data_IF_512738182786
#
_entry.id   IF_512738182786
#
_cell.length_a   1.000
_cell.length_b   1.000
_cell.length_c   1.000
_cell.angle_alpha   90.00
_cell.angle_beta   90.00
_cell.angle_gamma   90.00
#
_symmetry.space_group_name_H-M   'P 1'
#
loop_
_entity.id
_entity.type
_entity.pdbx_description
1 polymer ?
#
# COMPACT_ATOMS: atom_id res chain seq x y z
N UNK A 1 13.51 -0.06 -6.29
CA UNK A 1 12.78 1.56 -5.40
C UNK A 1 14.26 2.46 -5.36
N UNK A 2 15.61 2.21 -5.67
CA UNK A 2 16.58 3.65 -4.98
C UNK A 2 16.04 4.43 -6.30
N UNK A 3 15.66 4.44 -7.53
CA UNK A 3 14.76 5.52 -8.29
C UNK A 3 14.10 6.41 -7.58
N UNK A 4 12.90 5.89 -7.41
CA UNK A 4 11.55 6.24 -6.41
C UNK A 4 12.06 7.42 -5.24
N UNK A 5 13.40 6.53 -4.46
CA UNK A 5 13.38 7.47 -2.90
C UNK A 5 14.87 8.46 -3.81
N UNK A 6 15.33 8.56 -4.64
CA UNK A 6 16.29 9.31 -5.44
C UNK A 6 15.18 10.55 -5.80
N UNK A 7 13.98 9.77 -6.38
CA UNK A 7 13.45 11.33 -7.03
C UNK A 7 12.50 11.73 -5.85
N UNK A 8 12.07 11.12 -4.33
CA UNK A 8 11.07 11.75 -4.07
C UNK A 8 12.02 12.33 -3.27
N UNK A 9 13.64 12.68 -2.62
CA UNK A 9 14.77 13.14 -1.77
C UNK A 9 14.62 14.46 -3.07
N UNK A 10 14.66 13.94 -3.95
CA UNK A 10 15.14 15.52 -5.35
C UNK A 10 14.46 16.42 -5.23
N UNK A 11 12.86 16.21 -5.43
CA UNK A 11 11.60 16.96 -5.40
C UNK A 11 11.15 17.41 -3.88
N UNK A 12 11.66 17.08 -2.87
CA UNK A 12 10.89 17.00 -1.77
C UNK A 12 10.75 18.68 -1.30
N UNK A 13 11.74 19.61 -1.45
CA UNK A 13 11.50 20.83 -0.96
C UNK A 13 10.39 21.68 -1.96
N UNK A 14 10.01 20.97 -3.20
CA UNK A 14 9.12 21.61 -4.01
C UNK A 14 7.63 21.40 -3.62
N UNK A 15 7.53 19.97 -3.68
CA UNK A 15 6.47 19.32 -2.70
C UNK A 15 6.23 20.14 -1.80
N UNK A 16 6.57 20.54 -0.55
CA UNK A 16 6.98 21.05 0.92
C UNK A 16 6.13 22.20 0.66
N UNK A 17 6.69 23.29 -0.54
CA UNK A 17 6.31 24.65 -1.01
C UNK A 17 4.93 24.02 -1.68
N UNK A 18 4.86 23.34 -2.61
CA UNK A 18 3.56 23.41 -3.41
C UNK A 18 2.58 22.92 -2.66
N UNK A 19 2.93 22.22 -1.46
CA UNK A 19 1.68 21.37 -1.06
C UNK A 19 1.10 22.09 0.42
N UNK A 20 1.90 23.45 1.09
CA UNK A 20 1.33 24.50 1.54
C UNK A 20 0.82 25.36 1.01
N UNK A 21 0.71 25.78 -0.33
CA UNK A 21 0.57 27.01 -1.28
C UNK A 21 -0.95 26.72 -2.44
N UNK A 22 -0.68 25.00 -2.86
CA UNK A 22 -1.65 25.04 -3.28
C UNK A 22 -2.99 25.20 -3.30
N UNK A 23 -4.01 25.63 -3.96
CA UNK A 23 -5.36 26.00 -3.81
C UNK A 23 -5.68 25.23 -5.30
N UNK A 24 -7.21 25.08 -5.33
CA UNK A 24 -7.72 24.50 -6.70
C UNK A 24 -7.62 25.60 -7.24
N UNK A 25 -7.77 25.96 -8.54
CA UNK A 25 -7.57 26.91 -9.83
C UNK A 25 -9.19 27.56 -10.29
N UNK A 26 -9.32 26.35 -10.42
CA UNK A 26 -11.06 26.57 -10.73
C UNK A 26 -11.87 27.63 -9.10
N UNK A 27 -11.68 28.99 -9.67
CA UNK A 27 -12.69 29.42 -8.68
C UNK A 27 -14.17 29.59 -8.29
N UNK A 28 -14.24 29.35 -7.09
CA UNK A 28 -15.44 28.68 -6.66
C UNK A 28 -15.66 27.41 -6.39
N UNK A 29 -14.27 26.03 -6.35
CA UNK A 29 -14.25 24.98 -5.78
C UNK A 29 -14.87 24.80 -4.61
N UNK A 30 -16.07 24.12 -4.45
CA UNK A 30 -16.89 23.63 -3.29
C UNK A 30 -16.50 22.29 -3.07
N UNK A 31 -16.25 21.39 -4.55
CA UNK A 31 -15.70 19.99 -4.13
C UNK A 31 -14.10 19.72 -3.86
N UNK A 32 -13.80 20.11 -2.52
CA UNK A 32 -12.55 19.27 -1.97
C UNK A 32 -13.35 18.47 -0.91
N UNK A 33 -13.50 17.06 -1.02
CA UNK A 33 -14.13 16.53 0.19
C UNK A 33 -12.54 15.81 0.59
N UNK A 34 -12.14 15.72 1.81
CA UNK A 34 -11.41 14.79 2.43
C UNK A 34 -10.17 15.58 2.01
N UNK A 35 -9.62 16.82 1.44
CA UNK A 35 -8.43 17.39 1.15
C UNK A 35 -8.17 17.19 -0.81
N UNK A 36 -9.12 16.42 -1.53
CA UNK A 36 -8.90 15.93 -3.07
C UNK A 36 -9.59 16.95 -3.41
N UNK A 37 -9.50 17.28 -4.55
CA UNK A 37 -10.45 18.53 -5.84
C UNK A 37 -10.85 17.52 -6.54
N UNK A 38 -12.04 17.46 -6.82
CA UNK A 38 -12.89 16.58 -7.77
C UNK A 38 -13.10 17.18 -9.18
N UNK A 39 -12.21 18.86 -9.22
CA UNK A 39 -12.14 19.29 -10.32
C UNK A 39 -11.66 18.78 -11.40
N UNK A 40 -12.63 18.99 -12.88
CA UNK A 40 -12.11 18.83 -14.10
C UNK A 40 -11.39 19.68 -14.73
N UNK A 41 -10.59 20.10 -15.80
CA UNK A 41 -9.10 19.48 -16.01
C UNK A 41 -8.10 19.29 -14.50
N UNK A 42 -7.76 18.33 -14.12
CA UNK A 42 -6.00 18.43 -13.03
C UNK A 42 -5.17 19.43 -13.40
N UNK A 43 -4.94 20.26 -12.82
CA UNK A 43 -3.63 20.79 -12.73
C UNK A 43 -2.28 20.23 -13.08
N UNK A 44 -1.03 20.31 -13.47
CA UNK A 44 -0.11 19.97 -13.49
C UNK A 44 0.65 19.57 -11.77
N UNK A 45 0.22 20.86 -11.21
CA UNK A 45 0.69 20.71 -9.75
C UNK A 45 -0.37 20.00 -8.97
N UNK A 46 -1.56 19.46 -9.51
CA UNK A 46 -2.09 18.67 -8.22
C UNK A 46 -1.43 16.91 -8.95
N UNK A 47 -1.29 16.87 -9.90
CA UNK A 47 -0.93 15.78 -10.51
C UNK A 47 0.38 15.59 -9.83
N UNK A 48 1.51 16.39 -10.00
CA UNK A 48 2.68 15.97 -9.27
C UNK A 48 2.10 15.92 -7.41
N UNK A 49 1.96 16.65 -6.75
CA UNK A 49 1.37 16.24 -5.65
C UNK A 49 0.77 15.02 -4.97
N UNK A 50 0.24 14.27 -5.77
CA UNK A 50 -0.78 13.12 -5.61
C UNK A 50 0.75 12.28 -5.84
N UNK A 51 1.21 12.08 -7.74
CA UNK A 51 1.81 11.26 -7.65
C UNK A 51 3.43 11.31 -6.63
N UNK A 52 3.30 12.40 -5.89
CA UNK A 52 4.53 12.46 -4.95
C UNK A 52 4.13 11.71 -3.64
N UNK A 53 2.81 12.21 -3.18
CA UNK A 53 2.26 11.24 -1.80
C UNK A 53 2.03 9.59 -2.23
N UNK A 54 1.65 9.16 -3.12
CA UNK A 54 1.41 8.22 -3.76
C UNK A 54 2.63 7.10 -3.77
N UNK A 55 3.88 7.93 -4.44
CA UNK A 55 5.43 7.26 -4.80
C UNK A 55 5.53 7.18 -3.10
N UNK A 56 5.74 7.74 -1.94
CA UNK A 56 6.14 8.08 -0.54
C UNK A 56 5.23 7.33 0.07
N UNK A 57 3.96 6.85 0.04
CA UNK A 57 3.66 5.68 0.59
C UNK A 57 3.95 4.26 0.04
N UNK A 58 4.18 4.55 -1.27
CA UNK A 58 5.04 3.01 -1.57
C UNK A 58 6.37 3.15 -1.03
N UNK A 59 6.87 3.75 -0.88
CA UNK A 59 7.84 3.56 -0.46
C UNK A 59 8.11 3.37 1.18
N UNK A 60 7.37 3.91 1.89
CA UNK A 60 7.02 3.12 2.58
C UNK A 60 6.55 1.65 3.00
N UNK A 61 5.73 1.34 1.94
CA UNK A 61 5.81 0.01 2.01
C UNK A 61 7.05 -0.98 1.85
N UNK A 62 7.81 -0.64 0.99
CA UNK A 62 8.86 -1.29 0.32
C UNK A 62 9.88 -0.49 1.69
N UNK A 63 10.35 -0.41 2.36
CA UNK A 63 10.59 -0.52 3.52
C UNK A 63 10.98 -1.67 4.71
N UNK A 64 9.40 -2.42 4.30
CA UNK A 64 8.76 -3.58 4.85
C UNK A 64 9.02 -4.60 4.34
N UNK A 65 9.80 -4.62 3.20
CA UNK A 65 10.35 -6.18 2.38
C UNK A 65 11.43 -6.55 3.39
N UNK A 66 12.49 -6.37 3.93
CA UNK A 66 13.23 -6.74 4.60
C UNK A 66 12.85 -7.43 5.69
N UNK A 67 11.80 -6.92 6.50
CA UNK A 67 11.00 -7.46 7.50
C UNK A 67 10.11 -9.18 7.21
N UNK A 68 9.32 -8.23 5.76
CA UNK A 68 8.03 -9.55 5.38
C UNK A 68 9.49 -10.79 4.91
N UNK A 69 10.62 -10.51 4.03
CA UNK A 69 11.36 -11.75 4.06
C UNK A 69 12.30 -12.34 5.17
N UNK A 70 11.89 -11.88 6.58
CA UNK A 70 12.32 -12.32 7.50
C UNK A 70 11.09 -13.03 8.35
N UNK A 71 10.12 -12.72 8.12
CA UNK A 71 8.92 -13.63 9.05
C UNK A 71 8.73 -14.74 7.61
N UNK A 72 9.05 -14.92 6.81
CA UNK A 72 8.64 -15.74 5.30
C UNK A 72 9.70 -16.61 5.97
N UNK A 73 10.95 -16.40 6.35
CA UNK A 73 12.08 -17.47 6.58
C UNK A 73 11.56 -18.27 8.38
N UNK A 74 10.69 -17.55 8.96
CA UNK A 74 10.15 -18.13 10.06
C UNK A 74 9.07 -19.01 9.64
N UNK A 75 8.43 -18.61 9.33
CA UNK A 75 7.07 -19.60 8.42
C UNK A 75 7.52 -20.29 7.77
N UNK A 76 8.00 -20.89 6.65
CA UNK A 76 8.89 -22.09 5.95
C UNK A 76 9.69 -22.91 6.90
N UNK A 77 10.26 -22.52 7.93
CA UNK A 77 10.50 -23.26 9.67
C UNK A 77 9.51 -24.25 10.33
N UNK A 78 8.69 -23.18 10.28
CA UNK A 78 7.34 -23.56 11.30
C UNK A 78 5.87 -23.84 10.92
N UNK A 79 6.37 -24.32 9.41
CA UNK A 79 4.65 -23.98 8.58
C UNK A 79 3.64 -25.53 9.12
N UNK A 80 4.53 -26.45 9.45
CA UNK A 80 3.97 -28.02 9.97
C UNK A 80 3.91 -27.74 11.69
N UNK A 81 3.77 -26.67 12.57
CA UNK A 81 4.11 -26.69 13.50
C UNK A 81 2.56 -25.46 14.32
N UNK A 82 1.35 -26.21 14.32
CA UNK A 82 0.17 -25.27 14.66
C UNK A 82 0.52 -23.88 15.83
N UNK A 83 1.19 -24.65 16.34
CA UNK A 83 1.15 -23.64 18.30
C UNK A 83 2.43 -22.60 17.36
N UNK A 84 3.52 -22.76 16.54
CA UNK A 84 4.37 -21.88 16.19
C UNK A 84 3.88 -20.94 14.86
N UNK A 85 2.98 -21.85 14.04
CA UNK A 85 1.75 -20.85 13.25
C UNK A 85 1.19 -19.91 13.34
N UNK A 86 0.40 -20.21 14.77
CA UNK A 86 -0.69 -19.26 15.39
C UNK A 86 -0.06 -18.42 16.19
N UNK A 87 1.50 -18.57 16.83
CA UNK A 87 2.43 -17.58 17.28
C UNK A 87 2.92 -16.56 16.30
N UNK A 88 2.98 -16.93 14.96
CA UNK A 88 3.50 -16.10 13.96
C UNK A 88 1.89 -15.00 13.46
N UNK A 89 1.27 -15.55 13.19
CA UNK A 89 -0.08 -14.82 13.21
C UNK A 89 -0.51 -13.83 14.24
N UNK A 90 -0.42 -14.09 15.49
CA UNK A 90 -1.02 -13.27 16.45
C UNK A 90 0.35 -11.96 16.09
N UNK A 91 1.51 -12.08 16.27
CA UNK A 91 2.77 -11.56 15.57
C UNK A 91 2.59 -10.47 15.00
N UNK A 92 2.16 -10.97 13.72
CA UNK A 92 1.91 -10.05 12.38
C UNK A 92 0.31 -9.40 12.39
N UNK A 93 -0.45 -9.86 12.52
CA UNK A 93 -2.11 -9.72 12.48
C UNK A 93 -2.31 -7.90 12.59
N UNK A 94 -1.73 -7.03 13.33
CA UNK A 94 -1.64 -5.44 13.37
C UNK A 94 -1.38 -5.21 11.80
N UNK A 95 -0.18 -5.89 11.07
CA UNK A 95 0.39 -5.38 10.37
C UNK A 95 -0.17 -5.79 8.64
N UNK A 96 -1.09 -7.27 8.80
CA UNK A 96 -1.83 -7.88 7.78
C UNK A 96 -2.95 -7.48 7.92
N UNK A 97 -3.61 -7.00 9.17
CA UNK A 97 -5.31 -6.68 9.28
C UNK A 97 -5.14 -5.08 8.46
N UNK A 98 -4.52 -4.47 9.38
CA UNK A 98 -4.52 -2.77 9.33
C UNK A 98 -3.47 -1.98 8.34
N UNK A 99 -2.09 -2.68 8.28
CA UNK A 99 -0.73 -2.24 8.17
C UNK A 99 -0.56 -2.06 6.69
N UNK A 100 -1.23 -3.35 5.95
CA UNK A 100 -1.10 -3.46 4.39
C UNK A 100 -2.32 -4.10 3.87
N UNK A 101 -3.01 -3.90 3.98
CA UNK A 101 -4.84 -4.25 3.83
C UNK A 101 -5.14 -2.82 2.83
N UNK A 102 -4.68 -1.39 2.81
CA UNK A 102 -4.47 -0.45 1.99
C UNK A 102 -3.50 -0.88 1.16
N UNK A 103 -2.33 -1.66 0.76
CA UNK A 103 -1.87 -2.13 0.12
C UNK A 103 -2.28 -2.86 -1.19
N UNK A 104 -2.51 -3.49 -0.75
CA UNK A 104 -3.33 -4.96 -1.39
C UNK A 104 -4.24 -3.61 -2.55
N UNK A 105 -5.05 -3.12 -1.83
CA UNK A 105 -6.59 -2.64 -2.35
C UNK A 105 -5.82 -1.16 -3.49
N UNK A 106 -4.78 -0.41 -2.85
CA UNK A 106 -4.17 0.83 -3.36
C UNK A 106 -3.16 0.68 -4.59
N UNK A 107 -2.35 -0.62 -4.71
CA UNK A 107 -1.33 -0.81 -5.58
C UNK A 107 -1.13 -2.14 -6.13
N UNK A 108 -1.86 -3.24 -5.22
CA UNK A 108 -2.01 -4.55 -6.24
C UNK A 108 -3.00 -4.70 -7.42
N UNK A 109 -2.97 -4.59 -9.10
CA UNK A 109 -3.54 -4.68 -9.45
C UNK A 109 -4.42 -6.05 -9.58
N UNK A 110 -5.45 -6.06 -9.18
CA UNK A 110 -5.84 -7.69 -9.32
C UNK A 110 -6.09 -8.47 -11.03
N UNK A 111 -5.60 -7.92 -12.05
CA UNK A 111 -5.35 -9.02 -12.69
C UNK A 111 -4.10 -10.17 -12.24
N UNK A 112 -4.39 -11.48 -13.35
CA UNK A 112 -3.67 -12.28 -12.89
C UNK A 112 -2.34 -12.46 -13.57
N UNK A 113 -1.55 -12.45 -12.39
CA UNK A 113 0.03 -12.28 -12.88
C UNK A 113 0.42 -10.60 -13.00
N UNK A 114 -0.04 -9.53 -12.23
CA UNK A 114 0.45 -8.63 -12.31
C UNK A 114 1.72 -8.43 -11.33
N UNK A 115 2.62 -8.54 -12.73
CA UNK A 115 3.55 -7.66 -12.51
C UNK A 115 4.32 -6.20 -12.36
N UNK A 116 3.10 -5.74 -12.14
CA UNK A 116 3.29 -4.34 -11.99
C UNK A 116 2.46 -3.61 -10.78
N UNK A 117 2.74 -2.93 -10.30
CA UNK A 117 1.55 -1.94 -9.13
C UNK A 117 1.65 -1.02 -9.68
N UNK A 118 0.17 -0.70 -9.27
CA UNK A 118 -0.20 0.74 -10.22
C UNK A 118 -0.26 1.60 -9.06
N UNK A 119 0.70 2.96 -9.29
CA UNK A 119 0.92 4.08 -8.71
C UNK A 119 -0.01 4.89 -9.07
N UNK A 120 -0.65 4.88 -10.62
CA UNK A 120 -1.06 6.10 -10.61
C UNK A 120 -2.05 5.75 -11.83
N UNK A 121 -3.16 6.50 -11.95
CA UNK A 121 -4.15 5.75 -13.49
C UNK A 121 -4.24 7.21 -14.64
N UNK A 122 -4.11 6.29 -15.70
CA UNK A 122 -4.63 7.12 -16.72
C UNK A 122 -5.37 7.95 -16.80
N UNK A 123 -6.97 7.93 -16.01
CA UNK A 123 -8.25 8.98 -15.66
C UNK A 123 -7.17 10.20 -15.32
N UNK A 124 -6.34 10.41 -14.31
CA UNK A 124 -5.73 11.63 -13.69
C UNK A 124 -4.70 12.24 -14.83
N UNK A 125 -3.65 11.44 -15.22
CA UNK A 125 -2.10 12.18 -15.65
C UNK A 125 -2.56 11.73 -17.42
N UNK A 126 -3.43 11.13 -18.00
CA UNK A 126 -3.45 10.58 -19.42
C UNK A 126 -2.54 9.75 -19.97
N UNK A 127 -1.61 9.21 -18.32
CA UNK A 127 -0.98 7.76 -19.17
C UNK A 127 -0.83 7.38 -17.30
N UNK A 128 -0.91 5.98 -17.53
CA UNK A 128 -0.27 4.79 -15.87
C UNK A 128 0.81 5.04 -15.85
N UNK A 129 0.98 5.19 -14.44
CA UNK A 129 2.27 5.18 -13.74
C UNK A 129 2.37 3.91 -13.10
N UNK A 130 3.46 2.78 -13.62
CA UNK A 130 3.44 1.64 -12.48
C UNK A 130 5.18 1.46 -12.01
N UNK A 131 5.23 0.45 -10.99
CA UNK A 131 6.47 0.04 -10.50
C UNK A 131 6.25 -1.48 -10.34
N UNK A 132 7.66 -2.08 -11.01
CA UNK A 132 7.86 -3.50 -10.71
C UNK A 132 7.80 -4.01 -9.76
N UNK A 133 6.74 -5.24 -9.66
CA UNK A 133 6.28 -5.82 -8.29
C UNK A 133 7.54 -6.38 -7.69
N UNK A 134 8.53 -7.06 -8.29
CA UNK A 134 10.31 -7.77 -7.92
C UNK A 134 10.34 -6.73 -6.61
N UNK A 135 10.54 -5.82 -5.95
CA UNK A 135 10.91 -4.99 -5.03
C UNK A 135 9.62 -5.04 -3.83
N UNK A 136 8.54 -5.41 -4.01
CA UNK A 136 7.48 -6.34 -3.34
C UNK A 136 7.64 -7.50 -3.18
N UNK A 137 8.68 -8.63 -3.57
CA UNK A 137 7.69 -10.53 -3.70
C UNK A 137 7.51 -10.42 -2.32
N UNK A 138 8.67 -10.49 -1.29
CA UNK A 138 8.23 -10.83 0.20
C UNK A 138 7.10 -10.78 0.58
N UNK A 139 7.18 -9.23 0.58
CA UNK A 139 5.82 -8.54 1.15
C UNK A 139 4.61 -9.53 0.58
N UNK A 140 4.12 -8.89 -0.88
CA UNK A 140 3.29 -10.24 -1.68
C UNK A 140 3.24 -11.57 -0.95
N UNK A 141 4.43 -12.39 -1.22
CA UNK A 141 4.52 -13.91 -0.78
C UNK A 141 3.82 -13.84 0.46
N UNK A 142 4.09 -12.52 1.38
CA UNK A 142 3.98 -12.45 3.00
C UNK A 142 2.55 -12.42 3.23
N UNK A 143 1.67 -11.66 2.59
CA UNK A 143 0.53 -11.67 2.58
C UNK A 143 -0.58 -12.47 2.31
N UNK A 144 -0.27 -12.95 1.12
CA UNK A 144 -0.87 -14.20 0.40
C UNK A 144 -1.24 -15.18 1.61
N UNK A 145 0.32 -15.72 2.44
CA UNK A 145 0.30 -16.41 3.09
C UNK A 145 -0.64 -16.13 4.35
N UNK A 146 -0.47 -15.08 4.64
CA UNK A 146 -1.16 -14.26 5.80
C UNK A 146 -2.61 -14.47 5.89
N UNK A 147 -2.81 -14.05 4.56
CA UNK A 147 -4.30 -14.26 4.57
C UNK A 147 -4.73 -15.38 4.31
N UNK A 148 -4.30 -16.64 3.71
CA UNK A 148 -4.50 -18.26 3.80
C UNK A 148 -5.07 -18.24 5.07
N UNK A 149 -3.72 -18.13 6.10
CA UNK A 149 -3.67 -18.49 7.46
C UNK A 149 -5.37 -17.67 8.11
N UNK A 150 -5.12 -16.79 7.95
CA UNK A 150 -6.03 -15.57 9.26
C UNK A 150 -7.54 -15.72 8.52
N UNK A 151 -7.50 -15.29 7.49
CA UNK A 151 -8.91 -15.20 6.45
C UNK A 151 -9.58 -16.48 6.93
N UNK A 152 -8.32 -17.13 6.06
CA UNK A 152 -9.41 -18.65 5.14
C UNK A 152 -9.18 -19.79 6.60
N UNK A 153 -8.35 -19.92 7.10
CA UNK A 153 -7.99 -21.35 7.77
C UNK A 153 -8.19 -20.53 9.41
N UNK A 154 -8.71 -19.62 9.56
CA UNK A 154 -8.80 -19.10 11.28
C UNK A 154 -8.03 -19.54 12.30
N UNK A 155 -6.18 -19.75 11.90
CA UNK A 155 -6.32 -20.48 12.62
C UNK A 155 -5.96 -19.59 14.74
N UNK A 156 -6.10 -18.34 14.23
CA UNK A 156 -6.33 -17.78 15.33
C UNK A 156 -7.57 -16.99 15.71
N UNK A 157 -8.52 -17.76 15.88
CA UNK A 157 -10.34 -17.96 16.11
C UNK A 157 -10.37 -16.47 16.76
N UNK A 158 -9.49 -16.61 18.24
CA UNK A 158 -10.02 -15.51 19.21
C UNK A 158 -9.38 -13.98 18.86
N UNK A 159 -9.12 -13.87 17.50
CA UNK A 159 -8.45 -12.36 17.07
C UNK A 159 -9.68 -11.67 17.35
N UNK A 160 -9.90 -10.27 17.70
CA UNK A 160 -10.58 -9.26 17.73
C UNK A 160 -11.03 -8.91 16.40
N UNK A 161 -10.13 -8.31 15.49
CA UNK A 161 -10.64 -8.48 14.50
C UNK A 161 -11.33 -9.54 13.02
N UNK A 162 -11.20 -10.82 13.58
CA UNK A 162 -11.82 -11.69 13.07
C UNK A 162 -13.32 -11.90 13.76
N UNK A 163 -13.27 -11.39 15.03
CA UNK A 163 -14.97 -11.07 15.42
C UNK A 163 -15.73 -10.27 15.24
N UNK A 164 -15.25 -8.95 15.17
CA UNK A 164 -15.93 -7.60 14.65
C UNK A 164 -16.63 -7.84 13.13
N UNK A 165 -15.42 -8.09 12.57
CA UNK A 165 -15.48 -8.18 10.73
C UNK A 165 -16.97 -9.61 10.85
N UNK A 166 -16.94 -10.59 11.71
CA UNK A 166 -18.00 -11.46 11.48
C UNK A 166 -19.44 -11.03 12.21
N UNK A 167 -19.47 -10.01 12.52
CA UNK A 167 -20.51 -9.41 13.35
C UNK A 167 -21.28 -8.56 12.72
N UNK A 168 -20.36 -7.73 11.14
CA UNK A 168 -21.36 -7.07 9.79
C UNK A 168 -21.90 -8.02 9.23
#
# INVERSE_FOLDING_TARGET
MAKVEWWLMKYDDYFKSLNQDWYCPNKGCSMIIGGVCFCNPKSNEFNFLELFKKLEVLSQYQRKEEYFKQELEVYYKVKDNPIKLKELVVKNEQIGCNGFFDFLIEFLNYCDNAILLGVFDQSVLGYDVFVDNKDFKSTIEFLDIFSELFWEKEIFPESEFLIEIKRI
#
